data_IF_861512861108
#
_entry.id   IF_861512861108
#
_cell.length_a   1.000
_cell.length_b   1.000
_cell.length_c   1.000
_cell.angle_alpha   90.00
_cell.angle_beta   90.00
_cell.angle_gamma   90.00
#
_symmetry.space_group_name_H-M   'P 1'
#
loop_
_entity.id
_entity.type
_entity.pdbx_description
1 polymer ?
#
# COMPACT_ATOMS: atom_id res chain seq x y z
N UNK A 1 -14.07 -8.39 -9.76
CA UNK A 1 -13.58 -6.82 -10.15
C UNK A 1 -12.20 -6.93 -9.78
N UNK A 2 -11.09 -6.46 -10.68
CA UNK A 2 -10.18 -5.47 -10.35
C UNK A 2 -10.15 -4.41 -9.97
N UNK A 3 -9.56 -3.63 -8.74
CA UNK A 3 -9.70 -1.97 -8.54
C UNK A 3 -8.38 -1.53 -8.33
N UNK A 4 -8.42 -0.52 -8.42
CA UNK A 4 -7.25 0.21 -8.41
C UNK A 4 -7.46 1.71 -7.46
N UNK A 5 -6.50 1.79 -6.35
CA UNK A 5 -6.21 3.14 -5.79
C UNK A 5 -5.16 3.52 -5.85
N UNK A 6 -5.48 4.98 -5.55
CA UNK A 6 -4.47 5.64 -5.47
C UNK A 6 -4.00 6.72 -4.34
N UNK A 7 -3.38 6.41 -3.52
CA UNK A 7 -3.24 7.97 -2.38
C UNK A 7 -2.03 8.68 -2.16
N UNK A 8 -1.67 9.66 -1.61
CA UNK A 8 -1.02 10.38 -1.68
C UNK A 8 -0.63 10.94 -0.17
N UNK A 9 0.53 11.87 -0.24
CA UNK A 9 0.61 13.22 0.53
C UNK A 9 0.33 14.26 0.69
N UNK A 10 -0.06 14.72 -0.66
CA UNK A 10 -0.58 15.87 -0.76
C UNK A 10 -2.08 16.97 -0.39
N UNK A 11 -2.19 17.48 -0.47
CA UNK A 11 -3.58 18.22 0.21
C UNK A 11 -4.45 17.83 -1.16
N UNK A 12 -4.21 18.19 -2.22
CA UNK A 12 -5.02 18.47 -3.19
C UNK A 12 -4.73 16.75 -3.96
N UNK A 13 -4.11 16.09 -3.27
CA UNK A 13 -4.41 14.81 -3.59
C UNK A 13 -6.11 14.23 -3.76
N UNK A 14 -6.41 12.94 -4.51
CA UNK A 14 -7.80 12.12 -4.17
C UNK A 14 -8.15 11.29 -2.87
N UNK A 15 -9.04 11.41 -2.46
CA UNK A 15 -9.80 10.35 -1.48
C UNK A 15 -9.12 11.00 -0.49
N UNK A 16 -8.41 10.15 0.80
CA UNK A 16 -8.34 10.10 2.68
C UNK A 16 -7.18 10.89 2.63
N UNK A 17 -6.66 11.70 1.51
CA UNK A 17 -5.34 12.45 1.74
C UNK A 17 -5.80 13.63 3.36
N UNK A 18 -6.80 13.88 3.11
CA UNK A 18 -6.93 15.13 4.29
C UNK A 18 -7.35 14.77 5.84
N UNK A 19 -8.05 13.11 5.78
CA UNK A 19 -8.22 12.89 6.78
C UNK A 19 -6.98 12.43 7.65
N UNK A 20 -5.30 12.34 6.92
CA UNK A 20 -4.60 11.39 7.49
C UNK A 20 -4.45 12.41 8.94
N UNK A 21 -3.46 11.42 9.49
CA UNK A 21 -3.31 11.83 10.86
C UNK A 21 -1.46 12.17 11.17
N UNK A 22 -0.56 12.04 10.38
CA UNK A 22 0.53 12.58 10.30
C UNK A 22 0.76 14.16 10.04
N UNK A 23 2.09 14.69 11.21
CA UNK A 23 2.28 15.70 10.87
C UNK A 23 3.11 15.93 10.10
N UNK A 24 3.95 17.38 9.83
CA UNK A 24 5.23 17.92 9.24
C UNK A 24 6.59 16.92 9.84
N UNK A 25 6.82 16.17 9.13
CA UNK A 25 7.62 16.50 7.60
C UNK A 25 7.12 15.18 6.88
N UNK A 26 5.71 14.43 7.59
CA UNK A 26 5.10 13.38 7.20
C UNK A 26 3.13 13.72 6.64
N UNK A 27 2.99 14.84 6.78
CA UNK A 27 1.82 15.37 6.30
C UNK A 27 0.80 14.72 5.93
N UNK A 28 -0.21 14.71 6.60
CA UNK A 28 -1.27 13.89 6.24
C UNK A 28 -1.20 12.12 6.20
N UNK A 29 -1.08 11.66 4.85
CA UNK A 29 -1.72 10.30 5.08
C UNK A 29 -0.41 9.51 4.81
N UNK A 30 0.60 9.33 5.47
CA UNK A 30 2.01 8.70 5.17
C UNK A 30 1.53 6.72 5.42
N UNK A 31 1.72 6.06 4.59
CA UNK A 31 1.59 4.42 5.06
C UNK A 31 3.01 4.03 5.59
N UNK A 32 3.77 4.58 5.34
CA UNK A 32 5.64 3.96 5.26
C UNK A 32 5.80 3.78 7.32
N UNK A 33 6.08 2.69 7.68
CA UNK A 33 6.62 2.39 9.35
C UNK A 33 8.06 2.75 8.83
N UNK A 34 8.74 2.71 8.08
CA UNK A 34 10.66 2.84 8.27
C UNK A 34 11.09 4.56 8.12
N UNK A 35 10.41 5.40 7.46
CA UNK A 35 11.06 6.45 6.97
C UNK A 35 10.95 7.54 8.41
N UNK A 36 10.72 7.54 9.91
CA UNK A 36 10.59 8.10 11.11
C UNK A 36 8.99 8.85 11.50
N UNK A 37 8.29 8.13 10.75
CA UNK A 37 7.34 9.43 11.23
C UNK A 37 6.35 8.12 12.69
N UNK A 38 5.37 9.15 12.77
CA UNK A 38 4.80 8.16 14.18
C UNK A 38 3.88 6.49 14.13
N UNK A 39 4.12 5.58 14.74
CA UNK A 39 3.87 4.60 14.36
C UNK A 39 2.07 4.28 14.69
N UNK A 40 1.53 5.14 15.38
CA UNK A 40 0.11 5.60 16.04
C UNK A 40 -0.16 6.15 14.68
N UNK A 41 0.30 7.15 13.87
CA UNK A 41 -1.02 7.83 13.20
C UNK A 41 -0.27 7.06 11.87
N UNK A 42 0.93 6.23 11.55
CA UNK A 42 0.85 5.61 10.23
C UNK A 42 -0.36 4.60 10.41
N UNK A 43 -0.17 3.72 11.24
CA UNK A 43 -1.00 2.63 11.79
C UNK A 43 -3.05 3.58 11.50
N UNK A 44 -3.28 4.49 12.19
CA UNK A 44 -4.34 5.00 11.69
C UNK A 44 -4.49 5.59 10.30
N UNK A 45 -3.44 5.98 9.48
CA UNK A 45 -3.63 5.94 7.85
C UNK A 45 -3.91 4.78 7.19
N UNK A 46 -3.27 3.66 7.99
CA UNK A 46 -3.49 2.14 7.26
C UNK A 46 -4.75 1.83 7.93
N UNK A 47 -5.54 2.05 8.59
CA UNK A 47 -6.55 1.45 9.05
C UNK A 47 -7.77 2.28 8.39
N UNK A 48 -7.84 3.57 8.13
CA UNK A 48 -8.57 4.02 7.23
C UNK A 48 -8.43 3.88 5.86
N UNK A 49 -7.60 3.40 5.29
CA UNK A 49 -6.98 3.02 3.98
C UNK A 49 -8.33 1.81 3.99
N UNK A 50 -7.97 0.83 4.88
CA UNK A 50 -8.72 -0.86 5.01
C UNK A 50 -10.04 -0.55 4.99
N UNK A 51 -10.34 0.46 4.84
CA UNK A 51 -12.10 0.88 5.17
C UNK A 51 -12.51 1.32 3.38
N UNK A 52 -11.78 1.46 2.36
CA UNK A 52 -11.62 1.53 1.04
C UNK A 52 -11.52 1.07 0.30
N UNK A 53 -10.44 -0.06 0.59
CA UNK A 53 -10.04 -1.00 0.01
C UNK A 53 -10.48 -2.76 0.60
N UNK A 54 -9.66 -3.62 0.11
CA UNK A 54 -9.75 -4.87 0.69
C UNK A 54 -8.67 -5.14 1.48
N UNK A 55 -8.41 -5.98 1.61
CA UNK A 55 -7.18 -5.77 3.06
C UNK A 55 -6.05 -5.18 2.48
N UNK A 56 -5.17 -4.87 2.81
CA UNK A 56 -3.94 -4.54 2.26
C UNK A 56 -2.87 -4.96 2.46
N UNK A 57 -2.16 -6.17 2.05
CA UNK A 57 -0.65 -6.38 2.17
C UNK A 57 0.30 -5.31 1.72
N UNK A 58 1.55 -5.09 2.87
CA UNK A 58 2.47 -3.62 2.24
C UNK A 58 3.49 -5.27 2.08
N UNK A 59 4.52 -4.42 1.83
CA UNK A 59 6.14 -5.24 1.65
C UNK A 59 7.35 -4.26 2.58
N UNK A 60 8.65 -5.04 2.24
CA UNK A 60 9.01 -4.30 3.25
C UNK A 60 10.42 -3.90 1.41
N UNK A 61 10.30 -3.08 1.07
CA UNK A 61 11.06 -2.49 0.01
C UNK A 61 12.50 -2.32 -0.32
N UNK A 62 13.14 -3.42 -0.84
CA UNK A 62 14.52 -2.85 -0.42
C UNK A 62 15.48 -2.53 -1.81
N UNK A 63 14.84 -1.76 -2.72
CA UNK A 63 15.36 -1.95 -4.40
C UNK A 63 16.09 -3.00 -5.02
N UNK A 64 15.58 -3.79 -4.71
CA UNK A 64 16.08 -5.44 -5.37
C UNK A 64 14.74 -5.56 -6.70
N UNK A 65 14.79 -7.18 -6.98
CA UNK A 65 14.06 -7.57 -8.06
C UNK A 65 12.96 -8.68 -7.77
N UNK A 66 13.05 -8.90 -6.04
CA UNK A 66 12.37 -9.76 -5.58
C UNK A 66 10.47 -9.72 -6.00
N UNK A 67 9.93 -10.74 -6.27
CA UNK A 67 8.82 -11.01 -5.96
C UNK A 67 8.15 -12.23 -5.40
N UNK A 68 7.16 -11.69 -4.35
CA UNK A 68 6.36 -12.84 -3.79
C UNK A 68 4.76 -12.95 -3.94
N UNK A 69 4.69 -14.07 -3.68
CA UNK A 69 2.88 -14.31 -4.12
C UNK A 69 2.93 -14.69 -2.76
N UNK A 70 1.48 -13.88 -2.60
CA UNK A 70 0.33 -13.78 -1.25
C UNK A 70 -0.26 -14.63 -1.41
N UNK A 71 -1.10 -15.48 -0.93
CA UNK A 71 -1.68 -17.10 -1.09
C UNK A 71 -2.63 -16.45 0.41
N UNK A 72 -2.41 -15.38 1.14
CA UNK A 72 -3.70 -15.24 2.19
C UNK A 72 -3.67 -14.09 2.70
N UNK A 73 -4.17 -13.75 3.57
CA UNK A 73 -4.00 -12.46 4.77
C UNK A 73 -3.08 -12.99 5.50
N UNK A 74 -2.11 -12.17 5.49
CA UNK A 74 -0.87 -12.04 6.85
C UNK A 74 -0.56 -10.34 7.19
N UNK A 75 0.34 -10.22 8.48
CA UNK A 75 0.27 -9.21 9.16
C UNK A 75 1.79 -9.20 8.88
N UNK A 76 2.32 -9.76 8.51
CA UNK A 76 4.29 -10.02 7.94
C UNK A 76 3.89 -9.40 6.54
N UNK A 77 5.10 -8.07 6.78
CA UNK A 77 5.35 -7.78 5.38
C UNK A 77 6.62 -8.53 4.87
N UNK A 78 6.48 -9.10 3.84
CA UNK A 78 7.40 -9.78 3.25
C UNK A 78 8.62 -8.79 2.72
N UNK A 79 10.11 -9.13 2.60
CA UNK A 79 10.83 -8.34 2.01
C UNK A 79 10.87 -8.73 0.53
N UNK A 80 10.37 -7.96 -0.49
CA UNK A 80 10.20 -7.78 -1.67
C UNK A 80 9.73 -6.40 -2.61
N UNK A 81 9.64 -5.90 -3.94
CA UNK A 81 9.82 -5.05 -4.79
C UNK A 81 8.56 -5.45 -5.44
N UNK A 82 7.84 -6.80 -5.76
CA UNK A 82 6.77 -6.63 -6.09
C UNK A 82 5.93 -7.52 -5.41
N UNK A 83 4.87 -7.61 -5.49
CA UNK A 83 3.56 -8.62 -4.71
C UNK A 83 2.95 -9.15 -6.07
N UNK A 84 2.52 -10.43 -5.62
CA UNK A 84 1.72 -11.12 -6.82
C UNK A 84 0.57 -11.79 -5.91
N UNK A 85 -0.87 -11.26 -6.65
CA UNK A 85 -1.75 -12.89 -5.39
C UNK A 85 -3.15 -13.51 -6.32
N UNK A 86 -3.77 -14.07 -6.77
CA UNK A 86 -4.55 -14.65 -7.70
C UNK A 86 -6.09 -14.65 -6.12
N UNK A 87 -5.48 -14.55 -4.79
CA UNK A 87 -6.86 -13.93 -3.88
C UNK A 87 -7.78 -13.56 -3.70
N UNK A 88 -8.85 -13.27 -3.53
CA UNK A 88 -9.97 -12.38 -3.74
C UNK A 88 -9.74 -11.39 -2.02
N UNK A 89 -9.99 -10.11 -2.33
CA UNK A 89 -10.50 -9.72 -1.09
C UNK A 89 -8.66 -9.28 -0.01
N UNK A 90 -7.58 -9.06 -0.89
CA UNK A 90 -6.50 -8.45 -0.74
C UNK A 90 -6.44 -7.21 -1.59
N UNK A 91 -5.53 -6.30 -1.23
CA UNK A 91 -4.92 -5.35 -1.73
C UNK A 91 -3.52 -5.27 -1.79
N UNK A 92 -2.86 -5.91 -2.88
CA UNK A 92 -1.69 -5.32 -3.02
C UNK A 92 -1.03 -4.28 -2.74
N UNK A 93 -0.01 -3.35 -1.72
CA UNK A 93 0.08 -1.96 -2.01
C UNK A 93 1.38 -1.94 -1.96
N UNK A 94 1.95 -1.10 -3.11
CA UNK A 94 3.51 -0.59 -3.35
C UNK A 94 3.75 0.79 -2.51
N UNK A 95 4.49 1.35 -1.65
CA UNK A 95 4.79 2.10 -1.00
C UNK A 95 5.92 2.73 -2.14
N UNK A 96 5.57 4.43 -2.74
CA UNK A 96 6.54 5.19 -3.60
C UNK A 96 6.60 6.58 -2.90
N UNK A 97 7.85 7.34 -3.13
CA UNK A 97 8.17 8.28 -2.71
C UNK A 97 9.05 8.54 -3.95
N UNK A 98 9.09 9.60 -5.02
CA UNK A 98 9.27 9.32 -6.42
C UNK A 98 10.20 8.72 -7.00
N UNK A 99 10.09 6.78 -6.26
CA UNK A 99 9.91 5.50 -7.36
C UNK A 99 8.88 5.42 -8.26
N UNK A 100 8.95 4.71 -9.42
CA UNK A 100 7.77 4.33 -10.19
C UNK A 100 6.63 3.29 -9.86
N UNK A 101 5.59 3.40 -9.50
CA UNK A 101 4.77 2.29 -9.08
C UNK A 101 4.14 1.87 -10.39
N UNK A 102 3.62 0.40 -10.53
CA UNK A 102 3.46 -0.03 -11.50
C UNK A 102 2.43 -1.41 -11.19
N UNK A 103 0.86 -1.06 -11.54
CA UNK A 103 -0.07 -2.20 -11.38
C UNK A 103 -0.42 -2.73 -12.56
N UNK A 104 -0.40 -4.39 -12.48
CA UNK A 104 -0.40 -4.91 -13.53
C UNK A 104 -1.89 -6.27 -13.01
N UNK A 105 -2.74 -6.61 -14.12
CA UNK A 105 -3.67 -7.48 -14.08
C UNK A 105 -3.53 -8.35 -15.29
N UNK A 106 -3.71 -9.42 -15.25
CA UNK A 106 -3.63 -10.57 -16.19
C UNK A 106 -5.54 -11.10 -15.73
N UNK A 107 -6.08 -10.64 -16.68
CA UNK A 107 -7.52 -10.87 -16.97
C UNK A 107 -8.19 -12.56 -17.39
N UNK A 108 -7.10 -13.57 -17.99
CA UNK A 108 -7.23 -14.59 -18.08
C UNK A 108 -7.14 -15.46 -16.80
N UNK A 109 -6.40 -15.26 -15.89
CA UNK A 109 -5.64 -16.31 -15.22
C UNK A 109 -5.96 -15.56 -13.31
N UNK A 110 -6.47 -14.42 -13.61
CA UNK A 110 -7.01 -13.47 -12.38
C UNK A 110 -5.91 -13.26 -11.48
N UNK A 111 -4.99 -12.77 -12.14
CA UNK A 111 -3.99 -12.44 -11.29
C UNK A 111 -3.24 -11.15 -11.00
N UNK A 112 -3.24 -10.17 -10.39
CA UNK A 112 -3.30 -8.79 -10.08
C UNK A 112 -1.15 -8.84 -9.82
#
# INVERSE_FOLDING_TARGET
MVSTLFTTRSSDGPGLTELGASSPPYDWFNLALHVGDSKDDVCANRALLSQEAATPIFMNQIHGDGIVVIDGISQIEPTADALITQESGIALCVLVADCIPLLLWDSKIDLV
#
